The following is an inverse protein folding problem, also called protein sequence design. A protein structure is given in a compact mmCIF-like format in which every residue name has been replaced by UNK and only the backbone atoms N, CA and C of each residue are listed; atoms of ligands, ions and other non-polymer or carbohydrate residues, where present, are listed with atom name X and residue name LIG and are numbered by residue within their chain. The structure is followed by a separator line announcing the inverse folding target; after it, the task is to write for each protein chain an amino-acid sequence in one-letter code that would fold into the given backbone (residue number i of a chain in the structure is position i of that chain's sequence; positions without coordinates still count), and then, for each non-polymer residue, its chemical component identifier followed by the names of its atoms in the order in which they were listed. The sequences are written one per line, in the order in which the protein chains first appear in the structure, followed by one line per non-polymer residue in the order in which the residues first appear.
data_IF_140054435600
#
_entry.id   IF_140054435600
#
_cell.length_a   1.000
_cell.length_b   1.000
_cell.length_c   1.000
_cell.angle_alpha   90.00
_cell.angle_beta   90.00
_cell.angle_gamma   90.00
#
_symmetry.space_group_name_H-M   'P 1'
#
loop_
_entity.id
_entity.type
_entity.pdbx_description
1 polymer ?
#
# COMPACT_ATOMS: atom_id res chain seq x y z
N UNK A 1 13.91 7.52 19.03
CA UNK A 1 12.45 7.30 19.63
C UNK A 1 11.98 5.89 18.43
N UNK A 2 11.63 4.55 19.48
CA UNK A 2 11.06 3.88 18.12
C UNK A 2 9.55 3.96 17.99
N UNK A 3 9.18 3.90 16.74
CA UNK A 3 8.26 4.21 16.16
C UNK A 3 7.12 3.12 15.44
N UNK A 4 6.10 2.59 15.26
CA UNK A 4 6.45 1.64 14.47
C UNK A 4 5.08 1.71 13.41
N UNK A 5 5.33 1.41 12.05
CA UNK A 5 4.21 1.75 10.89
C UNK A 5 3.44 0.57 10.65
N UNK A 6 2.70 0.03 10.19
CA UNK A 6 1.87 -0.64 9.50
C UNK A 6 1.29 -0.46 8.21
N UNK A 7 1.04 -1.18 7.49
CA UNK A 7 0.08 -1.56 6.41
C UNK A 7 -0.86 -2.50 6.63
N UNK A 8 -2.06 -2.66 5.57
CA UNK A 8 -3.31 -3.12 6.29
C UNK A 8 -4.08 -3.36 5.20
N UNK A 9 -4.03 -4.00 4.10
CA UNK A 9 -5.49 -4.30 3.15
C UNK A 9 -6.54 -5.48 4.07
N UNK A 10 -7.71 -4.87 4.63
CA UNK A 10 -8.51 -5.47 4.69
C UNK A 10 -9.33 -5.81 4.43
N UNK A 11 -9.48 -6.50 3.18
CA UNK A 11 -10.56 -7.64 2.44
C UNK A 11 -11.62 -6.87 2.40
N UNK A 12 -12.32 -5.95 1.67
CA UNK A 12 -14.08 -6.03 1.46
C UNK A 12 -14.38 -6.00 3.20
N UNK A 13 -14.20 -4.53 4.10
CA UNK A 13 -14.09 -4.05 5.05
C UNK A 13 -15.39 -3.21 5.08
N UNK A 14 -16.33 -4.14 5.21
CA UNK A 14 -17.90 -3.98 4.72
C UNK A 14 -18.88 -4.12 6.03
N UNK A 15 -19.45 -3.24 6.70
CA UNK A 15 -20.45 -3.52 7.35
C UNK A 15 -21.78 -3.89 7.06
N UNK A 16 -22.35 -5.26 7.61
CA UNK A 16 -24.11 -4.98 7.17
C UNK A 16 -24.80 -3.87 7.21
N UNK A 17 -25.43 -3.64 6.81
CA UNK A 17 -26.42 -4.59 5.37
C UNK A 17 -25.99 -4.27 4.21
N UNK A 18 -24.36 -3.29 4.41
CA UNK A 18 -24.26 -3.34 2.93
C UNK A 18 -23.78 -4.45 2.30
N UNK A 19 -23.38 -4.13 0.86
CA UNK A 19 -22.89 -4.79 -0.10
C UNK A 19 -21.47 -4.29 -0.71
N UNK A 20 -20.59 -5.18 -1.51
CA UNK A 20 -19.53 -4.47 -2.22
C UNK A 20 -19.66 -5.14 -3.86
N UNK A 21 -19.53 -4.30 -4.52
CA UNK A 21 -19.62 -5.13 -6.04
C UNK A 21 -21.11 -4.84 -6.33
N UNK A 22 -21.29 -5.94 -5.92
CA UNK A 22 -22.75 -7.27 -6.56
C UNK A 22 -23.52 -7.27 -5.38
N UNK A 23 -24.62 -6.93 -5.29
CA UNK A 23 -25.88 -7.08 -4.27
C UNK A 23 -26.09 -8.63 -3.36
N UNK A 24 -25.27 -9.66 -3.54
CA UNK A 24 -25.02 -10.92 -3.31
C UNK A 24 -23.84 -11.32 -1.96
N UNK A 25 -22.66 -10.18 -2.52
CA UNK A 25 -21.18 -10.31 -1.75
C UNK A 25 -21.56 -9.13 -1.04
N UNK A 26 -21.88 -9.84 0.62
CA UNK A 26 -22.42 -9.23 1.74
C UNK A 26 -21.75 -9.98 3.06
N UNK A 27 -21.59 -9.36 4.11
CA UNK A 27 -21.31 -10.31 5.20
C UNK A 27 -22.94 -10.66 5.88
N UNK A 28 -22.96 -11.59 6.27
CA UNK A 28 -23.94 -12.12 7.27
C UNK A 28 -23.42 -11.19 8.79
N UNK A 29 -24.22 -11.14 9.78
CA UNK A 29 -23.73 -11.11 11.28
C UNK A 29 -23.10 -11.05 11.99
N UNK A 30 -23.36 -12.50 11.82
CA UNK A 30 -22.05 -13.44 12.45
C UNK A 30 -20.51 -12.99 12.00
N UNK A 31 -21.11 -13.29 10.36
CA UNK A 31 -18.92 -13.33 9.63
C UNK A 31 -18.90 -11.77 9.58
N UNK A 32 -19.30 -10.76 9.87
CA UNK A 32 -18.88 -9.62 10.41
C UNK A 32 -18.20 -9.67 11.65
N UNK A 33 -19.15 -10.31 12.65
CA UNK A 33 -18.65 -10.18 14.12
C UNK A 33 -17.24 -10.68 14.43
N UNK A 34 -16.91 -11.95 13.32
CA UNK A 34 -15.99 -12.77 13.11
C UNK A 34 -14.50 -11.88 12.68
N UNK A 35 -15.37 -10.85 11.39
CA UNK A 35 -13.84 -10.36 10.75
C UNK A 35 -13.66 -9.02 11.22
N UNK A 36 -14.51 -8.47 12.26
CA UNK A 36 -13.96 -7.55 13.02
C UNK A 36 -13.04 -7.74 14.32
N UNK A 37 -13.56 -9.19 14.95
CA UNK A 37 -12.75 -9.89 16.06
C UNK A 37 -11.44 -9.99 15.56
N UNK A 38 -11.23 -10.80 14.16
CA UNK A 38 -9.94 -10.97 13.92
C UNK A 38 -9.01 -9.73 13.55
N UNK A 39 -9.77 -8.76 13.04
CA UNK A 39 -9.17 -7.34 12.34
C UNK A 39 -8.25 -6.66 14.06
N UNK A 40 -9.40 -6.70 14.93
CA UNK A 40 -9.04 -6.15 16.57
C UNK A 40 -7.81 -7.20 16.91
N UNK A 41 -7.59 -8.47 16.71
CA UNK A 41 -6.61 -9.45 16.87
C UNK A 41 -5.37 -9.33 16.75
N UNK A 42 -5.73 -8.71 14.77
CA UNK A 42 -4.27 -8.62 14.19
C UNK A 42 -3.80 -7.12 14.40
N UNK A 43 -4.84 -6.18 14.83
CA UNK A 43 -4.14 -4.48 15.21
C UNK A 43 -3.19 -5.09 16.74
N UNK A 44 -3.91 -5.59 17.62
CA UNK A 44 -3.60 -6.01 18.62
C UNK A 44 -1.82 -6.51 18.63
N UNK A 45 -1.73 -7.61 17.38
CA UNK A 45 -0.50 -8.15 17.35
C UNK A 45 0.44 -7.62 16.51
N UNK A 46 0.30 -6.25 15.63
CA UNK A 46 0.97 -5.78 14.92
C UNK A 46 1.66 -4.58 15.80
N UNK A 47 0.80 -4.13 17.45
CA UNK A 47 1.23 -3.51 18.21
C UNK A 47 1.55 -1.61 17.68
N UNK A 48 1.55 -1.80 16.23
CA UNK A 48 1.76 -0.23 15.30
C UNK A 48 1.49 1.07 16.04
N UNK A 49 2.20 2.05 16.55
CA UNK A 49 1.82 3.49 16.20
C UNK A 49 0.78 4.06 15.62
N UNK A 50 1.33 3.61 14.15
CA UNK A 50 0.16 4.26 12.66
C UNK A 50 0.24 3.04 12.48
N UNK A 51 -0.91 3.14 11.65
CA UNK A 51 -1.41 2.24 10.72
C UNK A 51 -2.55 2.69 9.12
N UNK A 52 -2.03 2.28 8.08
CA UNK A 52 -2.17 2.62 6.88
C UNK A 52 -3.27 1.53 6.84
N UNK A 53 -4.90 1.84 6.36
CA UNK A 53 -5.94 0.24 5.75
C UNK A 53 -6.39 0.84 4.52
N UNK A 54 -6.41 -0.22 3.72
CA UNK A 54 -6.75 -0.50 2.30
C UNK A 54 -8.03 -1.02 2.73
N UNK A 55 -8.79 -1.49 1.16
CA UNK A 55 -10.12 -2.23 1.40
C UNK A 55 -11.23 -1.40 2.13
N UNK A 56 -11.15 -0.36 2.82
CA UNK A 56 -12.02 0.33 3.63
C UNK A 56 -13.56 0.73 2.72
N UNK A 57 -14.40 0.10 3.19
CA UNK A 57 -15.73 0.69 2.92
C UNK A 57 -16.64 1.29 3.60
N UNK A 58 -16.79 0.44 5.49
CA UNK A 58 -17.22 1.50 6.45
C UNK A 58 -16.31 1.75 7.33
N UNK A 59 -16.26 3.31 6.82
CA UNK A 59 -15.09 3.98 7.93
C UNK A 59 -15.57 4.61 9.13
N UNK A 60 -16.55 4.84 9.64
CA UNK A 60 -17.01 4.66 10.61
C UNK A 60 -16.86 3.66 11.76
N UNK A 61 -17.21 2.42 10.97
CA UNK A 61 -17.32 1.46 12.09
C UNK A 61 -15.31 0.85 12.36
N UNK A 62 -14.73 1.32 11.34
CA UNK A 62 -13.13 1.26 11.34
C UNK A 62 -12.40 2.21 12.23
N UNK A 63 -13.21 3.01 12.53
CA UNK A 63 -13.08 4.34 13.20
C UNK A 63 -12.61 4.29 14.70
N UNK A 64 -14.51 3.72 14.89
CA UNK A 64 -14.69 2.83 16.37
C UNK A 64 -14.06 2.28 16.65
N UNK A 65 -13.50 0.89 15.31
CA UNK A 65 -12.69 -0.09 16.15
C UNK A 65 -11.45 0.05 16.11
N UNK A 66 -10.71 1.66 15.75
CA UNK A 66 -9.43 1.83 16.00
C UNK A 66 -9.23 2.66 17.30
N UNK A 67 -10.59 3.49 17.62
CA UNK A 67 -10.56 4.26 18.65
C UNK A 67 -10.29 3.06 20.13
N UNK A 68 -11.04 2.50 20.04
CA UNK A 68 -11.46 1.27 21.24
C UNK A 68 -10.14 0.74 21.61
N UNK A 69 -8.97 1.01 20.26
CA UNK A 69 -7.86 -0.03 20.53
C UNK A 69 -6.68 1.00 20.84
N UNK A 70 -7.05 2.13 21.41
CA UNK A 70 -6.35 3.66 21.39
C UNK A 70 -5.55 4.60 20.54
N UNK A 71 -6.15 4.25 19.31
CA UNK A 71 -5.67 5.12 18.25
C UNK A 71 -6.66 6.20 17.91
N UNK A 72 -6.80 7.30 18.86
CA UNK A 72 -7.53 8.76 19.11
C UNK A 72 -7.27 9.56 17.40
N UNK A 73 -6.51 9.05 16.59
CA UNK A 73 -5.92 10.30 15.90
C UNK A 73 -6.81 9.01 14.53
N UNK A 74 -8.04 9.91 13.47
CA UNK A 74 -8.50 8.74 12.17
C UNK A 74 -8.41 9.72 10.86
N UNK A 75 -7.65 8.71 10.39
CA UNK A 75 -7.86 10.41 8.96
C UNK A 75 -8.71 9.58 7.71
N UNK A 76 -9.50 9.64 6.95
CA UNK A 76 -9.95 8.89 5.42
C UNK A 76 -10.98 10.30 4.74
N UNK A 77 -9.90 10.42 3.67
CA UNK A 77 -9.87 12.01 2.75
C UNK A 77 -11.02 11.46 1.42
N UNK A 78 -11.63 10.34 1.58
CA UNK A 78 -12.28 10.70 0.89
C UNK A 78 -14.14 9.55 1.12
N UNK A 79 -14.68 8.80 0.63
CA UNK A 79 -16.16 8.55 0.12
C UNK A 79 -16.46 7.37 -0.47
N UNK A 80 -16.29 6.18 -0.10
CA UNK A 80 -17.08 4.74 -0.68
C UNK A 80 -18.12 5.83 -1.57
N UNK A 81 -18.29 5.22 -2.99
CA UNK A 81 -19.15 5.42 -3.99
C UNK A 81 -19.99 4.12 -3.82
N UNK A 82 -21.28 4.70 -3.58
CA UNK A 82 -22.71 3.61 -3.95
C UNK A 82 -23.29 3.53 -5.33
N UNK A 83 -24.15 2.32 -5.42
CA UNK A 83 -24.74 2.45 -6.42
C UNK A 83 -25.96 3.35 -6.55
N UNK A 84 -25.88 4.13 -7.63
CA UNK A 84 -26.95 4.81 -7.94
C UNK A 84 -28.61 4.59 -7.74
N UNK A 85 -28.66 3.22 -8.61
CA UNK A 85 -30.19 2.27 -8.14
C UNK A 85 -30.08 1.59 -7.09
N UNK A 86 -29.23 1.89 -6.25
CA UNK A 86 -29.51 0.83 -4.64
C UNK A 86 -27.92 1.28 -3.81
N UNK A 87 -28.51 2.29 -2.89
CA UNK A 87 -27.62 2.91 -2.54
C UNK A 87 -26.94 2.02 -1.00
N UNK A 88 -27.37 0.70 -1.30
CA UNK A 88 -26.69 -0.04 -0.08
C UNK A 88 -25.38 -0.67 -0.74
N UNK A 89 -25.55 -0.96 -1.66
CA UNK A 89 -23.88 -1.58 -2.79
C UNK A 89 -22.83 -0.59 -2.74
N UNK A 90 -21.75 -0.72 -2.31
CA UNK A 90 -20.58 0.14 -3.16
C UNK A 90 -19.80 -0.24 -3.72
N UNK A 91 -19.74 0.42 -4.24
CA UNK A 91 -18.62 0.28 -6.06
C UNK A 91 -17.48 0.78 -5.40
N UNK A 92 -16.68 1.24 -4.89
CA UNK A 92 -15.20 1.73 -4.54
C UNK A 92 -15.34 1.70 -3.32
N UNK A 93 -13.68 1.51 -2.86
CA UNK A 93 -13.20 1.41 -1.35
C UNK A 93 -12.59 2.66 -1.19
N UNK A 94 -12.40 3.06 0.02
CA UNK A 94 -11.11 4.11 0.34
C UNK A 94 -10.13 3.80 1.21
N UNK A 95 -8.87 4.40 1.40
CA UNK A 95 -8.57 4.35 2.46
C UNK A 95 -8.62 5.31 3.66
N UNK A 96 -7.96 4.40 4.35
CA UNK A 96 -7.92 5.13 6.08
C UNK A 96 -6.33 5.16 6.53
N UNK A 97 -6.03 5.97 8.00
CA UNK A 97 -4.89 5.92 8.53
C UNK A 97 -5.51 5.97 9.92
N UNK A 98 -4.79 5.31 10.52
CA UNK A 98 -5.05 5.48 12.30
C UNK A 98 -3.97 5.46 12.84
N UNK A 99 -3.99 6.35 14.26
CA UNK A 99 -2.11 6.89 14.60
C UNK A 99 -2.58 6.86 16.23
N UNK A 100 -1.59 6.70 17.06
CA UNK A 100 -1.83 6.95 18.16
C UNK A 100 -1.53 8.34 18.71
N UNK A 101 -0.94 9.04 17.75
CA UNK A 101 -0.70 10.14 17.83
C UNK A 101 -1.03 11.62 17.07
N UNK A 102 -0.77 12.63 17.14
CA UNK A 102 -1.74 13.78 16.41
C UNK A 102 -1.16 13.97 15.36
N UNK A 103 -2.33 13.94 14.23
CA UNK A 103 -2.31 14.42 12.84
C UNK A 103 -2.86 16.07 12.46
N UNK A 104 -1.83 16.26 12.79
CA UNK A 104 -1.83 18.02 12.48
C UNK A 104 -2.01 18.88 11.34
N UNK A 105 -1.92 17.88 10.01
CA UNK A 105 -2.28 18.60 8.77
C UNK A 105 -2.67 16.93 7.72
N UNK A 106 -3.29 17.45 6.86
CA UNK A 106 -4.23 16.48 5.80
C UNK A 106 -3.89 17.82 5.02
N UNK A 107 -2.96 16.84 3.27
CA UNK A 107 -2.88 17.73 2.31
C UNK A 107 -3.70 17.01 1.31
N UNK A 108 -4.30 17.01 0.10
CA UNK A 108 -4.75 16.42 -1.16
C UNK A 108 -3.45 16.22 -1.88
N UNK A 109 -3.22 15.01 -1.96
CA UNK A 109 -2.02 14.66 -3.46
C UNK A 109 -3.14 15.05 -4.73
N UNK A 110 -1.75 15.84 -5.34
CA UNK A 110 -2.52 15.94 -7.13
C UNK A 110 -2.15 15.42 -7.94
N UNK A 111 -2.28 14.74 -9.16
CA UNK A 111 -2.03 14.02 -9.69
C UNK A 111 -1.15 14.79 -10.90
N UNK A 112 -0.13 14.30 -11.42
CA UNK A 112 0.81 15.00 -12.60
C UNK A 112 0.19 14.82 -13.95
N UNK A 113 0.31 16.12 -14.39
CA UNK A 113 -0.49 16.16 -16.01
C UNK A 113 0.57 16.13 -16.82
N UNK A 114 2.11 16.33 -16.87
CA UNK A 114 2.83 15.86 -17.47
C UNK A 114 2.93 14.05 -17.54
N UNK A 115 2.74 13.58 -16.74
CA UNK A 115 2.81 12.13 -16.65
C UNK A 115 1.60 11.49 -17.01
N UNK A 116 0.57 12.16 -17.12
CA UNK A 116 -1.15 11.60 -17.90
C UNK A 116 -0.55 11.94 -19.27
N UNK A 117 0.17 13.11 -19.82
CA UNK A 117 0.50 13.16 -21.16
C UNK A 117 1.52 12.00 -21.20
N UNK A 118 2.56 12.11 -20.68
CA UNK A 118 3.57 11.01 -20.88
C UNK A 118 2.76 9.56 -21.40
N UNK A 119 2.21 9.32 -20.80
CA UNK A 119 1.40 7.62 -21.34
C UNK A 119 -0.05 7.53 -22.27
N UNK A 120 -0.17 9.08 -22.98
CA UNK A 120 -1.22 9.63 -23.76
C UNK A 120 -2.84 8.62 -22.69
N UNK A 121 -2.74 9.20 -21.55
CA UNK A 121 -4.01 8.51 -20.85
C UNK A 121 -5.27 9.85 -21.68
N UNK A 122 -6.29 8.77 -22.56
CA UNK A 122 -7.09 9.21 -23.12
C UNK A 122 -8.66 9.62 -22.42
N UNK A 123 -8.61 8.77 -21.39
CA UNK A 123 -10.03 9.52 -19.78
C UNK A 123 -9.27 10.37 -19.12
N UNK A 124 -10.68 11.12 -18.23
CA UNK A 124 -10.18 12.15 -17.25
C UNK A 124 -9.62 10.95 -16.33
N UNK A 125 -8.41 11.39 -15.94
CA UNK A 125 -7.69 11.03 -14.71
C UNK A 125 -8.32 11.25 -13.49
N UNK A 126 -8.34 10.26 -12.62
CA UNK A 126 -8.92 10.06 -10.96
C UNK A 126 -7.76 9.19 -10.49
N UNK A 127 -7.35 9.21 -9.60
CA UNK A 127 -6.57 8.19 -9.01
C UNK A 127 -7.92 6.86 -8.21
N UNK A 128 -7.47 5.79 -8.23
CA UNK A 128 -8.06 4.42 -8.33
C UNK A 128 -9.01 4.70 -6.84
N UNK A 129 -8.21 5.03 -5.83
CA UNK A 129 -8.09 5.69 -4.18
C UNK A 129 -7.05 6.55 -4.20
N UNK A 130 -7.94 7.51 -3.74
CA UNK A 130 -7.43 8.83 -3.36
C UNK A 130 -6.65 8.36 -2.48
N UNK A 131 -4.98 8.80 -2.72
CA UNK A 131 -3.90 8.74 -2.08
C UNK A 131 -4.32 9.79 -0.52
N UNK A 132 -4.13 9.00 1.12
CA UNK A 132 -3.81 10.11 2.14
C UNK A 132 -2.56 10.15 2.39
N UNK A 133 -2.38 11.95 2.39
CA UNK A 133 -1.05 12.61 3.02
C UNK A 133 -1.30 13.31 4.11
N UNK A 134 -0.94 12.73 5.29
CA UNK A 134 -0.81 12.87 6.40
C UNK A 134 0.14 13.83 7.13
N UNK A 135 0.23 14.75 7.80
CA UNK A 135 1.48 15.08 8.81
C UNK A 135 1.32 14.82 10.05
N UNK A 136 2.26 13.69 10.70
CA UNK A 136 1.70 13.20 12.10
C UNK A 136 3.05 14.27 12.74
N UNK A 137 2.47 14.71 14.25
CA UNK A 137 3.68 15.60 15.08
C UNK A 137 3.63 14.32 16.29
N UNK A 138 5.17 14.12 16.35
CA UNK A 138 5.58 12.55 17.57
C UNK A 138 5.31 13.25 18.88
N UNK A 139 5.77 12.91 19.78
CA UNK A 139 5.84 13.52 21.32
C UNK A 139 7.21 14.02 20.89
N UNK A 140 8.43 14.14 20.61
CA UNK A 140 9.14 14.48 20.62
C UNK A 140 9.36 15.80 19.58
N UNK A 141 8.14 16.17 19.05
CA UNK A 141 7.74 17.00 18.29
C UNK A 141 8.58 17.16 16.81
N UNK A 142 8.74 15.92 16.66
CA UNK A 142 9.61 15.77 15.12
C UNK A 142 7.93 15.48 14.10
N UNK A 143 8.20 16.08 13.23
CA UNK A 143 6.84 15.97 11.87
C UNK A 143 7.33 14.95 11.19
N UNK A 144 6.50 13.88 10.75
CA UNK A 144 6.64 13.01 9.90
C UNK A 144 5.43 12.92 8.79
N UNK A 145 5.84 12.69 7.12
CA UNK A 145 4.84 12.91 6.31
C UNK A 145 4.51 11.41 6.66
N UNK A 146 3.27 10.37 6.37
CA UNK A 146 2.86 9.26 6.56
C UNK A 146 1.62 9.89 5.37
N UNK A 147 1.78 9.06 4.17
CA UNK A 147 1.52 8.49 2.89
C UNK A 147 0.44 7.17 3.17
N UNK A 148 -0.53 7.03 2.85
CA UNK A 148 -1.57 5.53 2.52
C UNK A 148 -1.67 5.30 1.16
N UNK A 149 -1.23 4.40 0.43
CA UNK A 149 -1.95 4.59 -0.91
C UNK A 149 -2.13 3.28 -1.32
N UNK A 150 -3.12 3.18 -1.84
CA UNK A 150 -3.48 1.53 -2.65
C UNK A 150 -3.60 1.61 -4.19
N UNK A 151 -2.94 1.63 -5.16
CA UNK A 151 -2.93 1.92 -6.74
C UNK A 151 -4.16 0.66 -7.52
N UNK A 152 -3.73 0.90 -8.69
CA UNK A 152 -5.03 0.16 -9.58
C UNK A 152 -4.64 -1.19 -9.56
N UNK A 153 -5.63 -2.41 -9.29
CA UNK A 153 -5.93 -3.74 -9.42
C UNK A 153 -5.40 -4.33 -10.71
N UNK A 154 -4.67 -5.43 -10.90
CA UNK A 154 -4.92 -5.69 -12.44
C UNK A 154 -6.14 -6.89 -12.34
N UNK A 155 -7.15 -7.04 -11.46
CA UNK A 155 -8.07 -8.00 -11.51
C UNK A 155 -8.65 -8.25 -13.34
N UNK A 156 -8.28 -7.80 -13.94
CA UNK A 156 -9.10 -7.77 -15.06
C UNK A 156 -7.87 -8.97 -16.28
N UNK A 157 -7.37 -9.69 -15.43
CA UNK A 157 -6.13 -10.84 -16.09
C UNK A 157 -5.56 -9.74 -17.07
N UNK A 158 -4.88 -8.51 -17.44
CA UNK A 158 -4.27 -7.87 -18.10
C UNK A 158 -2.68 -8.60 -17.72
N UNK A 159 -1.92 -8.54 -18.54
CA UNK A 159 -0.28 -9.75 -18.66
C UNK A 159 0.20 -8.69 -17.84
N UNK A 160 0.74 -9.57 -16.27
CA UNK A 160 1.29 -8.92 -15.63
C UNK A 160 3.14 -8.55 -16.07
N UNK A 161 3.72 -8.07 -15.82
CA UNK A 161 4.91 -7.76 -16.15
C UNK A 161 6.14 -8.08 -14.94
N UNK A 162 6.78 -9.19 -15.03
CA UNK A 162 7.59 -9.83 -13.91
C UNK A 162 9.28 -9.50 -14.55
N UNK A 163 9.65 -8.70 -13.44
CA UNK A 163 11.40 -8.22 -13.74
C UNK A 163 12.14 -9.38 -12.01
N UNK A 164 13.48 -8.93 -12.13
CA UNK A 164 14.30 -9.47 -11.38
C UNK A 164 14.97 -8.60 -10.56
N UNK A 165 15.76 -8.91 -9.29
CA UNK A 165 17.09 -7.88 -9.14
C UNK A 165 17.89 -7.36 -9.83
N UNK A 166 17.93 -6.17 -9.90
CA UNK A 166 19.33 -5.73 -10.84
C UNK A 166 18.82 -5.21 -12.45
N UNK A 167 17.56 -5.92 -12.66
CA UNK A 167 16.62 -5.49 -14.23
C UNK A 167 16.77 -4.07 -14.17
N UNK A 168 17.65 -3.77 -15.43
CA UNK A 168 18.08 -2.14 -15.45
C UNK A 168 16.62 -1.15 -16.34
N UNK A 169 16.22 -0.48 -15.83
CA UNK A 169 14.91 0.50 -16.26
C UNK A 169 14.62 0.02 -17.47
N UNK A 170 16.13 1.10 -18.35
CA UNK A 170 15.90 0.52 -19.70
C UNK A 170 14.91 -0.56 -20.12
N UNK A 171 15.41 -1.85 -19.80
CA UNK A 171 14.69 -3.22 -19.89
C UNK A 171 13.59 -2.89 -19.90
N UNK A 172 13.02 -2.00 -18.61
CA UNK A 172 11.73 -2.67 -18.40
C UNK A 172 10.84 -1.56 -19.21
N UNK A 173 11.19 -0.31 -19.48
CA UNK A 173 10.90 0.35 -20.04
C UNK A 173 10.46 -0.48 -21.59
N UNK A 174 11.03 -0.93 -22.07
CA UNK A 174 11.39 -1.70 -23.67
C UNK A 174 10.26 -2.69 -23.59
N UNK A 175 10.16 -3.23 -22.41
CA UNK A 175 9.60 -4.39 -22.33
C UNK A 175 7.73 -4.25 -22.46
N UNK A 176 7.72 -2.86 -21.76
CA UNK A 176 6.33 -2.21 -21.65
C UNK A 176 5.70 -1.82 -22.34
N UNK A 177 7.02 -1.33 -23.80
CA UNK A 177 6.10 -0.08 -24.67
C UNK A 177 5.10 -0.52 -25.69
N UNK A 178 5.15 -1.25 -25.98
CA UNK A 178 4.09 -1.82 -27.33
C UNK A 178 3.26 -1.95 -26.03
N UNK A 179 2.61 -2.48 -24.96
CA UNK A 179 1.43 -2.41 -24.63
C UNK A 179 1.03 -0.90 -24.00
N UNK A 180 1.76 -0.39 -23.64
CA UNK A 180 1.71 0.87 -23.36
C UNK A 180 1.39 2.31 -24.70
N UNK A 181 2.34 2.17 -25.30
CA UNK A 181 2.18 2.63 -27.17
C UNK A 181 0.54 2.78 -27.96
N UNK A 182 0.47 0.92 -27.43
CA UNK A 182 -0.97 0.29 -27.76
C UNK A 182 -2.17 0.55 -27.23
N UNK A 183 -2.38 1.17 -25.98
CA UNK A 183 -3.18 0.97 -25.20
C UNK A 183 -3.90 -0.54 -24.60
N UNK A 184 -2.80 -1.40 -25.09
CA UNK A 184 -3.06 -3.04 -24.21
C UNK A 184 -3.14 -3.07 -22.80
N UNK A 185 -2.49 -2.14 -21.92
CA UNK A 185 -2.18 -2.53 -20.53
C UNK A 185 -3.38 -0.97 -20.33
N UNK A 186 -4.40 -0.79 -19.62
CA UNK A 186 -4.93 0.35 -19.25
C UNK A 186 -4.80 0.74 -17.88
N UNK A 187 -4.30 -0.35 -17.45
CA UNK A 187 -4.13 -0.87 -15.78
C UNK A 187 -3.14 -0.11 -15.28
N UNK A 188 -2.05 -0.85 -16.44
CA UNK A 188 -0.46 -0.46 -16.03
C UNK A 188 -0.41 1.08 -16.02
N UNK A 189 -1.15 2.05 -17.24
CA UNK A 189 -0.65 3.01 -17.62
C UNK A 189 -1.14 3.92 -16.31
N UNK A 190 -2.72 3.95 -15.89
CA UNK A 190 -3.51 4.04 -14.71
C UNK A 190 -1.96 3.84 -13.28
N UNK A 191 -1.93 2.75 -13.06
CA UNK A 191 -0.56 2.52 -11.66
C UNK A 191 0.94 3.57 -12.18
N UNK A 192 0.99 3.66 -13.07
CA UNK A 192 2.53 4.71 -13.57
C UNK A 192 2.11 6.14 -13.27
N UNK A 193 0.75 6.64 -14.26
CA UNK A 193 0.17 7.86 -13.63
C UNK A 193 0.50 8.25 -12.21
N UNK A 194 -0.44 7.39 -11.34
CA UNK A 194 -0.54 6.83 -9.80
C UNK A 194 0.75 7.38 -8.88
N UNK A 195 1.65 6.73 -9.62
CA UNK A 195 2.74 6.17 -9.10
C UNK A 195 3.67 7.90 -9.09
N UNK A 196 3.85 8.19 -10.50
CA UNK A 196 4.22 8.97 -11.00
C UNK A 196 3.82 10.20 -10.08
N UNK A 197 2.70 10.89 -9.95
CA UNK A 197 2.11 11.91 -8.97
C UNK A 197 2.88 11.68 -7.68
N UNK A 198 2.77 10.59 -6.97
CA UNK A 198 3.14 10.61 -5.64
C UNK A 198 4.96 11.08 -5.16
N UNK A 199 5.13 10.24 -6.29
CA UNK A 199 6.41 11.11 -6.78
C UNK A 199 7.24 12.31 -6.69
N UNK A 200 6.25 12.74 -7.81
CA UNK A 200 6.31 14.42 -7.87
C UNK A 200 6.20 15.19 -6.22
N UNK A 201 5.24 14.62 -5.77
CA UNK A 201 5.11 15.48 -4.26
C UNK A 201 6.30 15.35 -3.86
N UNK A 202 6.75 14.04 -3.61
CA UNK A 202 7.89 14.16 -2.73
C UNK A 202 9.41 14.39 -2.91
N UNK A 203 9.93 14.59 -4.20
CA UNK A 203 11.11 14.58 -4.49
C UNK A 203 11.99 15.88 -4.24
N UNK A 204 10.73 16.82 -3.77
CA UNK A 204 11.51 18.27 -3.36
C UNK A 204 10.86 18.49 -1.74
N UNK A 205 10.75 17.13 -1.01
CA UNK A 205 10.00 17.03 0.41
C UNK A 205 11.24 17.31 1.06
N UNK A 206 11.19 17.64 2.38
CA UNK A 206 12.40 17.84 3.46
C UNK A 206 11.84 17.08 4.48
N UNK A 207 10.62 16.80 4.54
CA UNK A 207 9.61 16.14 5.92
C UNK A 207 10.00 14.80 6.00
N UNK A 208 10.82 14.13 6.72
CA UNK A 208 11.33 12.39 6.92
C UNK A 208 9.41 11.74 6.41
N UNK A 209 9.74 11.25 5.20
CA UNK A 209 8.44 10.42 4.68
C UNK A 209 7.96 9.08 5.04
N UNK A 210 7.10 8.49 5.00
CA UNK A 210 7.09 7.00 4.98
C UNK A 210 6.12 6.86 4.47
N UNK A 211 5.67 5.74 3.19
CA UNK A 211 4.79 5.64 2.60
C UNK A 211 4.55 3.75 2.65
N UNK A 212 2.67 3.93 2.70
CA UNK A 212 2.08 2.68 3.96
C UNK A 212 1.03 2.36 2.43
N UNK A 213 1.58 1.29 1.71
CA UNK A 213 1.22 0.73 0.32
C UNK A 213 0.77 -0.52 0.18
N UNK A 214 -0.40 -1.07 -0.57
CA UNK A 214 -0.33 -2.09 -1.55
C UNK A 214 -0.25 -1.30 -3.11
N UNK A 215 0.79 -1.73 -3.64
CA UNK A 215 0.98 -1.08 -5.12
C UNK A 215 -0.12 -1.94 -5.95
N UNK A 216 -0.55 -3.23 -5.66
CA UNK A 216 -1.30 -3.97 -6.92
C UNK A 216 0.00 -4.18 -7.53
N UNK A 217 1.50 -4.21 -7.62
CA UNK A 217 2.47 -5.09 -8.77
C UNK A 217 3.61 -5.15 -7.55
N UNK A 218 4.54 -6.32 -8.74
CA UNK A 218 5.37 -7.24 -8.00
C UNK A 218 7.17 -6.33 -7.54
N UNK A 219 7.46 -6.89 -7.00
CA UNK A 219 8.84 -6.36 -6.67
C UNK A 219 9.80 -5.90 -8.05
N UNK A 220 10.54 -5.07 -7.94
CA UNK A 220 11.14 -4.86 -8.50
C UNK A 220 10.34 -4.53 -10.23
N UNK A 221 9.33 -4.06 -9.89
CA UNK A 221 8.34 -3.35 -11.17
C UNK A 221 8.47 -1.79 -11.42
N UNK A 222 8.42 -1.61 -12.72
CA UNK A 222 8.45 -0.44 -13.19
C UNK A 222 7.35 0.48 -12.68
N UNK A 223 6.86 0.43 -12.07
CA UNK A 223 5.49 1.16 -11.26
C UNK A 223 6.32 1.42 -9.56
N UNK A 224 7.09 0.53 -9.30
CA UNK A 224 8.58 0.87 -8.03
C UNK A 224 8.98 1.87 -8.99
N UNK A 225 9.85 1.67 -10.37
CA UNK A 225 10.89 2.88 -10.64
C UNK A 225 10.15 4.37 -10.78
N UNK A 226 8.66 4.26 -11.22
CA UNK A 226 7.89 5.70 -11.39
C UNK A 226 7.78 5.70 -9.88
N UNK A 227 7.91 5.32 -8.72
CA UNK A 227 7.50 5.58 -7.51
C UNK A 227 8.69 6.48 -6.54
N UNK A 228 9.97 5.74 -7.17
CA UNK A 228 11.34 5.52 -6.22
C UNK A 228 12.23 6.63 -7.24
N UNK A 229 12.29 6.37 -8.11
CA UNK A 229 13.24 6.23 -9.42
C UNK A 229 13.34 7.37 -9.83
N UNK A 230 14.12 8.62 -9.36
CA UNK A 230 14.57 9.84 -10.67
C UNK A 230 14.66 9.73 -12.49
N UNK A 231 15.41 8.57 -12.46
CA UNK A 231 15.79 7.87 -13.95
C UNK A 231 14.33 7.65 -14.89
N UNK A 232 13.63 7.31 -14.21
CA UNK A 232 12.28 7.35 -15.12
C UNK A 232 11.76 8.43 -14.79
N UNK A 233 11.87 9.56 -14.74
CA UNK A 233 11.03 10.74 -14.68
C UNK A 233 12.31 11.55 -15.81
N UNK A 234 13.30 11.71 -15.28
CA UNK A 234 14.34 12.55 -15.96
C UNK A 234 14.96 11.85 -17.39
N UNK A 235 14.67 10.75 -17.49
CA UNK A 235 15.29 9.45 -18.65
C UNK A 235 16.91 9.59 -18.28
N UNK A 236 17.67 9.93 -16.85
CA UNK A 236 18.89 9.99 -16.62
C UNK A 236 19.59 8.48 -16.97
N UNK A 237 20.88 8.20 -17.49
CA UNK A 237 21.27 7.14 -17.01
C UNK A 237 21.52 6.23 -15.91
N UNK A 238 21.50 6.78 -14.89
CA UNK A 238 21.79 6.90 -13.38
C UNK A 238 20.71 6.91 -12.62
N UNK A 239 20.55 5.56 -12.12
CA UNK A 239 19.64 5.26 -11.04
C UNK A 239 19.88 5.91 -10.24
N UNK A 240 18.93 7.11 -9.60
CA UNK A 240 18.58 7.83 -8.68
C UNK A 240 17.47 7.76 -7.28
N UNK A 241 17.61 7.18 -6.63
CA UNK A 241 15.79 6.88 -5.44
C UNK A 241 16.04 7.97 -4.84
N UNK A 242 14.72 7.96 -4.33
CA UNK A 242 14.34 9.07 -3.41
C UNK A 242 13.34 8.43 -2.13
N UNK A 243 13.04 7.25 -2.15
CA UNK A 243 12.25 6.42 -1.50
C UNK A 243 12.97 5.11 -1.69
N UNK A 244 13.22 4.50 -0.29
CA UNK A 244 13.96 2.84 -0.07
C UNK A 244 12.39 2.24 0.49
N UNK A 245 12.64 0.84 -0.25
CA UNK A 245 11.83 -0.35 0.36
C UNK A 245 12.30 -0.59 1.35
N UNK A 246 11.89 -1.06 2.62
CA UNK A 246 12.48 -0.80 4.33
C UNK A 246 12.73 -2.22 4.14
N UNK A 247 12.33 -3.12 3.62
CA UNK A 247 12.61 -4.81 3.44
C UNK A 247 13.90 -4.76 3.27
N UNK A 248 14.80 -3.90 1.93
CA UNK A 248 16.25 -4.09 1.65
C UNK A 248 17.07 -2.92 3.02
N UNK A 249 16.80 -2.80 4.15
CA UNK A 249 17.18 -1.68 4.79
C UNK A 249 16.79 -1.44 6.27
N UNK A 250 16.48 -3.01 6.63
CA UNK A 250 16.65 -4.07 8.42
C UNK A 250 18.06 -4.30 8.44
N UNK A 251 18.69 -4.57 9.60
CA UNK A 251 19.08 -6.26 9.91
C UNK A 251 18.69 -7.16 9.87
N UNK A 252 19.36 -7.84 8.62
CA UNK A 252 18.48 -9.40 8.80
C UNK A 252 19.06 -9.95 10.51
N UNK A 253 17.54 -10.79 10.80
CA UNK A 253 18.54 -11.28 12.03
C UNK A 253 18.88 -12.58 10.93
N UNK A 254 20.34 -12.86 11.33
CA UNK A 254 21.04 -14.27 10.77
C UNK A 254 20.50 -15.47 12.13
N UNK A 255 19.59 -15.95 10.71
CA UNK A 255 19.28 -16.94 10.74
C UNK A 255 20.44 -17.89 9.99
N UNK A 256 20.99 -18.75 10.84
CA UNK A 256 21.80 -20.14 9.94
C UNK A 256 21.30 -21.38 9.28
N UNK A 257 20.94 -20.90 7.96
CA UNK A 257 19.96 -21.69 7.07
C UNK A 257 20.59 -23.11 7.19
N UNK A 258 19.51 -24.06 7.01
CA UNK A 258 20.04 -25.24 7.02
C UNK A 258 21.16 -25.08 5.78
N UNK A 259 22.30 -26.36 5.27
CA UNK A 259 23.15 -25.77 4.51
C UNK A 259 22.89 -25.78 3.33
N UNK A 260 21.47 -26.11 2.92
CA UNK A 260 21.24 -26.23 1.59
C UNK A 260 20.43 -24.81 1.17
N UNK A 261 20.04 -23.95 2.54
CA UNK A 261 19.17 -22.93 1.82
C UNK A 261 20.08 -21.72 1.74
N UNK A 262 20.08 -21.02 0.24
CA UNK A 262 21.62 -19.99 0.17
C UNK A 262 20.87 -18.60 0.23
N UNK A 263 19.79 -18.54 0.68
CA UNK A 263 19.63 -16.76 1.02
C UNK A 263 17.96 -16.93 2.01
N UNK A 264 17.53 -15.98 2.92
CA UNK A 264 15.98 -15.88 3.21
C UNK A 264 15.21 -15.27 2.03
N UNK A 265 14.58 -15.97 1.69
CA UNK A 265 13.69 -15.29 0.73
C UNK A 265 12.57 -14.28 0.93
N UNK A 266 12.33 -13.17 0.45
CA UNK A 266 11.16 -12.34 1.31
C UNK A 266 10.32 -12.95 1.68
N UNK A 267 9.36 -12.77 2.43
CA UNK A 267 7.86 -13.51 3.30
C UNK A 267 6.72 -12.77 1.89
N UNK A 268 6.24 -13.53 1.32
CA UNK A 268 4.94 -12.88 0.77
C UNK A 268 3.88 -12.43 1.30
N UNK A 269 3.52 -11.52 0.30
CA UNK A 269 2.24 -10.81 1.06
C UNK A 269 0.97 -11.18 0.47
N UNK A 270 1.24 -11.79 -0.92
CA UNK A 270 -0.38 -12.07 -0.90
C UNK A 270 0.52 -13.22 -1.87
N UNK A 271 -0.81 -14.41 -2.44
CA UNK A 271 -0.83 -15.42 -3.29
C UNK A 271 -1.93 -15.42 -4.55
N UNK A 272 -1.25 -16.24 -5.55
CA UNK A 272 -1.79 -15.91 -6.87
C UNK A 272 -1.44 -17.82 -6.94
N UNK A 273 -2.82 -18.58 -7.26
CA UNK A 273 -2.52 -20.01 -7.78
C UNK A 273 -1.29 -20.26 -7.14
N UNK A 274 -0.98 -20.54 -5.85
CA UNK A 274 0.19 -20.81 -4.91
C UNK A 274 1.32 -19.79 -5.05
N UNK A 275 1.55 -19.09 -5.91
CA UNK A 275 2.79 -18.26 -5.87
C UNK A 275 2.47 -17.16 -5.51
N UNK A 276 3.35 -17.16 -4.67
CA UNK A 276 3.90 -15.69 -3.33
C UNK A 276 4.10 -14.81 -4.23
N UNK A 277 3.58 -13.77 -3.97
CA UNK A 277 3.45 -11.93 -4.65
C UNK A 277 3.92 -11.83 -3.21
N UNK A 278 4.84 -10.50 -3.32
CA UNK A 278 4.74 -8.90 -2.67
C UNK A 278 4.52 -7.97 -3.04
N UNK A 279 3.51 -7.78 -3.02
CA UNK A 279 2.50 -6.44 -3.30
C UNK A 279 2.53 -5.56 -2.58
N UNK A 280 2.29 -5.40 -1.13
CA UNK A 280 2.48 -4.82 0.15
C UNK A 280 3.51 -4.37 0.58
N UNK A 281 3.66 -2.32 1.01
CA UNK A 281 5.34 -2.54 1.03
C UNK A 281 5.66 -1.23 1.97
N UNK A 282 6.13 -1.28 2.73
CA UNK A 282 6.60 0.51 3.27
C UNK A 282 7.82 0.63 2.61
N UNK A 283 7.91 2.07 2.09
CA UNK A 283 8.95 2.90 1.86
C UNK A 283 9.19 4.34 2.44
N UNK A 284 10.29 4.28 2.67
CA UNK A 284 10.79 5.30 3.51
C UNK A 284 11.41 6.59 2.58
N UNK A 285 11.94 7.66 3.23
CA UNK A 285 12.70 8.50 2.50
C UNK A 285 14.35 8.23 3.03
N UNK A 286 15.20 9.05 2.03
CA UNK A 286 16.29 8.94 2.55
C UNK A 286 16.93 8.89 3.96
N UNK A 287 16.20 10.07 4.37
CA UNK A 287 16.55 10.49 6.48
C UNK A 287 16.22 9.18 7.18
N UNK A 288 15.21 8.36 6.66
CA UNK A 288 14.91 7.33 7.50
C UNK A 288 15.18 6.07 7.15
N UNK A 289 16.25 5.79 5.88
CA UNK A 289 16.43 4.23 5.81
C UNK A 289 17.62 3.68 6.84
N UNK A 290 18.61 4.53 7.13
CA UNK A 290 19.80 3.76 8.17
C UNK A 290 19.19 3.57 9.15
N UNK A 291 17.70 3.96 9.96
CA UNK A 291 17.10 4.06 11.00
C UNK A 291 16.11 2.81 11.16
N UNK A 292 15.78 2.03 9.99
CA UNK A 292 15.12 0.78 10.06
C UNK A 292 15.56 0.19 11.35
N UNK A 293 14.82 -0.56 12.52
CA UNK A 293 15.27 -0.97 13.19
C UNK A 293 14.71 -2.72 13.22
N UNK A 294 13.36 -3.00 12.42
CA UNK A 294 13.22 -4.64 11.93
C UNK A 294 11.60 -4.19 11.03
N UNK A 295 12.09 -5.15 10.40
CA UNK A 295 10.71 -5.60 9.49
C UNK A 295 9.85 -6.67 9.41
N UNK A 296 8.45 -7.17 9.40
CA UNK A 296 8.09 -7.91 9.79
C UNK A 296 7.15 -7.98 9.22
N UNK A 297 6.64 -9.21 8.42
CA UNK A 297 4.88 -9.48 7.84
C UNK A 297 4.44 -10.93 8.51
N UNK A 298 3.32 -10.38 8.72
CA UNK A 298 2.16 -11.61 9.50
C UNK A 298 1.27 -11.96 8.68
N UNK A 299 1.45 -13.28 8.28
CA UNK A 299 1.24 -14.35 6.85
C UNK A 299 0.46 -15.36 7.57
N UNK A 300 0.26 -15.51 9.40
CA UNK A 300 -0.02 -16.87 9.33
C UNK A 300 -1.63 -17.30 9.34
N UNK A 301 -2.27 -16.29 8.30
CA UNK A 301 -3.50 -16.44 8.10
C UNK A 301 -3.41 -16.74 6.36
N UNK A 302 -2.62 -16.65 5.59
CA UNK A 302 -2.11 -17.08 4.33
C UNK A 302 -1.49 -18.24 4.36
N UNK A 303 -0.48 -18.75 5.72
CA UNK A 303 -0.23 -20.27 5.34
C UNK A 303 -0.78 -20.93 6.15
N UNK A 304 -2.05 -20.31 6.38
CA UNK A 304 -3.10 -21.60 6.83
C UNK A 304 -4.18 -21.82 5.39
N UNK A 305 -4.17 -20.29 4.60
CA UNK A 305 -5.33 -20.54 3.62
C UNK A 305 -4.80 -19.58 2.44
N UNK A 306 -3.73 -19.19 1.57
CA UNK A 306 -3.35 -18.79 0.81
C UNK A 306 -4.13 -18.22 0.11
N UNK A 307 -5.48 -18.42 -0.79
CA UNK A 307 -6.74 -17.47 -1.00
C UNK A 307 -7.09 -16.78 -0.14
N UNK A 308 -6.96 -16.76 1.42
CA UNK A 308 -7.24 -15.74 2.21
C UNK A 308 -8.41 -16.07 2.86
N UNK A 309 -9.39 -15.31 3.32
CA UNK A 309 -11.07 -15.52 3.79
C UNK A 309 -11.86 -14.33 3.45
N UNK A 310 -12.94 -14.07 3.48
CA UNK A 310 -13.76 -12.76 4.09
C UNK A 310 -13.44 -12.11 5.28
N UNK A 311 -13.75 -13.37 6.01
CA UNK A 311 -13.61 -13.17 7.88
C UNK A 311 -11.57 -12.81 8.16
N UNK A 312 -11.17 -13.04 7.25
CA UNK A 312 -9.59 -12.67 7.67
C UNK A 312 -8.97 -11.48 6.04
N UNK A 313 -7.97 -11.62 5.80
CA UNK A 313 -7.68 -11.02 4.65
C UNK A 313 -7.44 -12.09 3.87
N UNK A 314 -6.97 -11.66 2.38
CA UNK A 314 -6.28 -12.02 1.51
C UNK A 314 -4.70 -11.37 1.37
N UNK A 315 -4.40 -10.74 2.22
CA UNK A 315 -3.23 -10.05 1.81
C UNK A 315 -2.43 -10.29 3.47
N UNK A 316 -1.46 -10.45 3.72
CA UNK A 316 -0.39 -10.69 4.81
C UNK A 316 -0.04 -8.81 4.98
N UNK A 317 -0.17 -8.71 6.69
CA UNK A 317 0.06 -7.27 7.23
C UNK A 317 1.95 -6.86 7.23
N UNK A 318 2.48 -5.43 7.09
CA UNK A 318 3.43 -5.54 6.91
C UNK A 318 3.74 -4.06 7.99
N UNK A 319 4.55 -4.64 9.11
CA UNK A 319 5.15 -3.91 9.78
C UNK A 319 6.29 -3.13 10.14
N UNK A 320 6.90 -2.32 10.48
CA UNK A 320 8.11 -1.52 10.41
C UNK A 320 8.52 -0.84 11.40
N UNK A 321 9.26 -0.81 12.06
CA UNK A 321 9.87 -0.44 13.44
C UNK A 321 11.16 0.68 12.67
N UNK A 322 11.29 1.70 12.88
CA UNK A 322 12.31 2.83 13.05
C UNK A 322 12.41 3.78 13.92
N UNK A 323 13.52 3.90 14.65
CA UNK A 323 14.42 5.33 15.11
C UNK A 323 14.35 6.26 14.23
N UNK A 324 13.34 7.31 15.10
CA UNK A 324 13.12 8.75 15.11
C UNK A 324 13.66 9.65 16.10
N UNK A 325 14.72 10.26 15.68
CA UNK A 325 15.37 11.00 16.80
C UNK A 325 14.18 12.24 17.10
#
# INVERSE_FOLDING_TARGET
MNIKFATFNLFQFTAPPFSWYFKKDRFTKEQWERKVTWIKDQIKLLDADIIGFQEVFSIEELKELCKELGYEHFLSVDKPKTNTKNPTIYKTTVLALASRFPIISNKNVRYDVPSIRKHNFKDKFAFSRVPIKAIIELPNKTKIAVYVNHLKSNRLNEFEYIFKEGTPLKEKIEKTKIALENDFSSVLKQRLIEASSLYMEIKESKIPTIFLCDLNDKEFSMTIDALCNKAYHEESQDDKYILFDAYYHHEEEIYNPHPEQKSIERTPTSYHFADGNVIDYIFVSNDLKDKIISYKVFDEHLKRNQNGSLEESDHAQVVCEIDID
#
